data_IF_899144544890
#
_entry.id   IF_899144544890
#
_cell.length_a   1.000
_cell.length_b   1.000
_cell.length_c   1.000
_cell.angle_alpha   90.00
_cell.angle_beta   90.00
_cell.angle_gamma   90.00
#
_symmetry.space_group_name_H-M   'P 1'
#
loop_
_entity.id
_entity.type
_entity.pdbx_description
1 polymer ?
#
# COMPACT_ATOMS: atom_id res chain seq x y z
N UNK A 1 -2.05 28.05 -17.13
CA UNK A 1 -3.78 28.79 -16.68
C UNK A 1 -3.24 30.12 -17.71
N UNK A 2 -4.47 30.89 -18.90
CA UNK A 2 -4.08 32.27 -18.80
C UNK A 2 -5.20 32.80 -18.28
N UNK A 3 -5.27 34.19 -17.84
CA UNK A 3 -6.52 34.88 -16.83
C UNK A 3 -6.79 36.11 -17.99
N UNK A 4 -7.91 36.11 -17.79
CA UNK A 4 -8.95 37.54 -18.70
C UNK A 4 -9.34 38.33 -17.62
N UNK A 5 -8.97 39.64 -17.48
CA UNK A 5 -10.29 40.82 -17.20
C UNK A 5 -11.41 40.45 -17.60
N UNK A 6 -12.49 40.91 -16.81
CA UNK A 6 -13.83 41.08 -17.54
C UNK A 6 -14.48 42.39 -16.63
N UNK A 7 -15.36 42.84 -16.70
CA UNK A 7 -16.00 44.20 -16.28
C UNK A 7 -17.25 43.23 -15.34
N UNK A 8 -17.78 44.22 -14.54
CA UNK A 8 -18.65 43.68 -13.41
C UNK A 8 -20.34 43.31 -14.29
N UNK A 9 -20.79 43.84 -15.44
CA UNK A 9 -21.31 43.47 -15.52
C UNK A 9 -21.59 41.96 -16.43
N UNK A 10 -20.36 42.19 -17.37
CA UNK A 10 -20.01 40.67 -17.48
C UNK A 10 -19.63 39.64 -17.14
N UNK A 11 -19.11 39.98 -15.82
CA UNK A 11 -19.17 38.90 -14.69
C UNK A 11 -20.44 38.30 -14.41
N UNK A 12 -21.15 39.15 -14.33
CA UNK A 12 -22.18 38.90 -13.44
C UNK A 12 -23.70 38.30 -13.95
N UNK A 13 -23.47 38.64 -15.34
CA UNK A 13 -23.54 37.95 -16.46
C UNK A 13 -23.24 36.47 -16.56
N UNK A 14 -21.93 36.03 -16.67
CA UNK A 14 -21.88 35.13 -16.69
C UNK A 14 -21.72 34.19 -15.56
N UNK A 15 -22.04 34.71 -14.29
CA UNK A 15 -22.29 34.21 -13.00
C UNK A 15 -23.96 33.58 -12.81
N UNK A 16 -24.49 34.27 -13.11
CA UNK A 16 -25.78 34.14 -13.56
C UNK A 16 -26.43 32.79 -14.56
N UNK A 17 -25.41 32.75 -15.06
CA UNK A 17 -25.52 31.39 -16.18
C UNK A 17 -25.05 29.93 -15.64
N UNK A 18 -24.66 30.05 -13.96
CA UNK A 18 -24.31 28.87 -13.20
C UNK A 18 -25.48 28.02 -13.11
N UNK A 19 -25.33 26.66 -13.71
CA UNK A 19 -26.25 25.62 -13.63
C UNK A 19 -26.08 24.35 -13.01
N UNK A 20 -25.06 24.26 -12.40
CA UNK A 20 -24.34 22.90 -11.60
C UNK A 20 -23.27 23.67 -10.42
N UNK A 21 -23.58 22.96 -9.05
CA UNK A 21 -22.83 23.20 -8.03
C UNK A 21 -21.43 23.56 -8.34
N UNK A 22 -20.34 24.22 -8.54
CA UNK A 22 -18.72 23.94 -8.95
C UNK A 22 -18.77 23.92 -10.29
N UNK A 23 -19.28 24.75 -10.93
CA UNK A 23 -18.98 24.61 -12.38
C UNK A 23 -18.40 25.76 -12.72
N UNK A 24 -17.15 25.98 -13.26
CA UNK A 24 -16.11 26.90 -13.33
C UNK A 24 -16.87 27.98 -14.64
N UNK A 25 -16.54 29.22 -14.29
CA UNK A 25 -16.90 30.46 -15.28
C UNK A 25 -16.03 29.92 -16.85
N UNK A 26 -14.69 29.17 -17.21
CA UNK A 26 -14.60 28.30 -17.98
C UNK A 26 -15.58 27.51 -18.56
N UNK A 27 -16.29 26.65 -17.69
CA UNK A 27 -17.14 25.93 -18.61
C UNK A 27 -18.36 26.27 -18.59
N UNK A 28 -18.80 27.36 -17.93
CA UNK A 28 -20.17 28.62 -18.51
C UNK A 28 -19.95 29.19 -20.04
N UNK A 29 -18.63 29.31 -20.08
CA UNK A 29 -18.23 30.31 -21.15
C UNK A 29 -18.38 29.36 -22.37
N UNK A 30 -17.83 28.01 -21.84
CA UNK A 30 -17.76 26.95 -22.82
C UNK A 30 -19.10 26.27 -23.91
N UNK A 31 -19.76 26.39 -22.54
CA UNK A 31 -21.52 26.26 -22.88
C UNK A 31 -22.00 27.72 -23.79
N UNK A 32 -21.75 28.34 -23.09
CA UNK A 32 -21.97 29.87 -23.94
C UNK A 32 -21.48 29.85 -25.36
N UNK A 33 -20.35 29.65 -25.87
CA UNK A 33 -19.80 29.53 -27.21
C UNK A 33 -19.98 28.81 -27.75
N UNK A 34 -20.44 27.20 -27.05
CA UNK A 34 -21.30 25.91 -27.79
C UNK A 34 -19.56 25.10 -28.25
N UNK A 35 -18.37 25.73 -27.54
CA UNK A 35 -17.06 25.06 -27.19
C UNK A 35 -17.20 23.74 -26.81
N UNK A 36 -16.36 22.58 -27.29
CA UNK A 36 -16.57 21.18 -26.95
C UNK A 36 -16.05 21.51 -24.97
N UNK A 37 -16.49 20.16 -24.38
CA UNK A 37 -16.22 20.69 -23.01
C UNK A 37 -15.00 20.41 -23.03
N UNK A 38 -14.65 21.01 -21.83
CA UNK A 38 -12.98 20.47 -21.31
C UNK A 38 -13.05 19.47 -20.80
N UNK A 39 -11.93 18.62 -20.65
CA UNK A 39 -11.91 17.40 -19.98
C UNK A 39 -11.89 17.84 -18.56
N UNK A 40 -12.58 17.06 -17.63
CA UNK A 40 -12.70 17.68 -16.04
C UNK A 40 -11.05 17.21 -15.67
N UNK A 41 -10.38 17.55 -14.82
CA UNK A 41 -9.37 17.02 -14.14
C UNK A 41 -9.52 15.63 -13.36
N UNK A 42 -10.63 15.35 -13.19
CA UNK A 42 -11.30 14.79 -12.37
C UNK A 42 -11.68 13.64 -12.79
N UNK A 43 -11.85 13.54 -13.84
CA UNK A 43 -12.87 12.58 -14.86
C UNK A 43 -11.71 11.98 -15.98
N UNK A 44 -10.29 12.14 -15.97
CA UNK A 44 -9.41 12.17 -16.46
C UNK A 44 -8.42 11.11 -15.59
N UNK A 45 -8.74 11.15 -14.49
CA UNK A 45 -8.17 10.11 -12.77
C UNK A 45 -8.98 9.02 -13.39
N UNK A 46 -10.34 9.45 -13.45
CA UNK A 46 -10.96 8.48 -12.99
C UNK A 46 -11.18 7.11 -14.03
N UNK A 47 -11.05 7.64 -15.15
CA UNK A 47 -11.02 6.63 -16.43
C UNK A 47 -9.60 5.89 -16.24
N UNK A 48 -8.79 6.77 -16.13
CA UNK A 48 -6.86 6.42 -15.99
C UNK A 48 -7.08 5.33 -14.49
N UNK A 49 -7.52 5.63 -13.89
CA UNK A 49 -7.53 4.40 -12.72
C UNK A 49 -8.31 3.09 -13.38
N UNK A 50 -10.02 3.50 -14.07
CA UNK A 50 -10.65 2.39 -14.31
C UNK A 50 -10.11 1.62 -15.82
N UNK A 51 -9.40 2.20 -16.54
CA UNK A 51 -8.48 1.61 -17.80
C UNK A 51 -7.38 0.78 -17.22
N UNK A 52 -6.84 1.58 -15.82
CA UNK A 52 -5.66 0.76 -15.28
C UNK A 52 -6.27 -0.66 -14.85
N UNK A 53 -7.44 -0.21 -14.39
CA UNK A 53 -8.12 -1.72 -13.50
C UNK A 53 -8.64 -2.72 -14.49
N UNK A 54 -8.96 -2.16 -15.63
CA UNK A 54 -9.54 -3.33 -16.57
C UNK A 54 -8.69 -3.41 -17.51
N UNK A 55 -7.61 -3.21 -17.18
CA UNK A 55 -6.00 -3.73 -18.18
C UNK A 55 -5.52 -4.68 -17.08
N UNK A 56 -5.61 -4.39 -15.47
CA UNK A 56 -5.21 -5.40 -14.43
C UNK A 56 -5.87 -6.76 -15.06
N UNK A 57 -7.13 -6.68 -15.05
CA UNK A 57 -7.98 -7.39 -14.92
C UNK A 57 -8.14 -8.32 -16.25
N UNK A 58 -7.86 -8.47 -17.03
CA UNK A 58 -7.12 -8.51 -18.53
C UNK A 58 -5.77 -9.27 -18.60
N UNK A 59 -4.88 -9.36 -17.18
CA UNK A 59 -3.60 -9.46 -17.48
C UNK A 59 -3.43 -11.18 -17.04
N UNK A 60 -2.98 -12.03 -17.83
CA UNK A 60 -2.63 -13.47 -17.43
C UNK A 60 -2.19 -13.65 -15.86
N UNK A 61 -2.97 -14.75 -15.13
CA UNK A 61 -2.42 -14.86 -13.68
C UNK A 61 -0.61 -14.28 -13.83
N UNK A 62 0.26 -14.75 -14.14
CA UNK A 62 1.70 -15.08 -13.94
C UNK A 62 1.68 -13.20 -14.50
N UNK A 63 1.52 -12.67 -15.39
CA UNK A 63 1.69 -10.79 -15.56
C UNK A 63 1.39 -10.41 -14.17
N UNK A 64 0.12 -10.25 -13.57
CA UNK A 64 -0.47 -10.07 -12.67
C UNK A 64 0.48 -10.16 -11.41
N UNK A 65 1.14 -11.57 -10.55
CA UNK A 65 2.13 -12.11 -10.46
C UNK A 65 3.45 -11.06 -9.93
N UNK A 66 3.65 -11.44 -11.35
CA UNK A 66 5.08 -10.44 -11.83
C UNK A 66 5.26 -8.62 -10.94
N UNK A 67 3.85 -8.26 -11.84
CA UNK A 67 3.33 -6.67 -11.23
C UNK A 67 2.87 -6.34 -9.69
N UNK A 68 3.09 -8.12 -8.62
CA UNK A 68 2.49 -7.75 -7.29
C UNK A 68 3.72 -7.98 -6.68
N UNK A 69 4.57 -9.01 -7.46
CA UNK A 69 6.05 -9.09 -6.86
C UNK A 69 6.99 -7.57 -6.82
N UNK A 70 7.00 -6.61 -7.61
CA UNK A 70 7.52 -5.61 -7.89
C UNK A 70 7.32 -4.37 -7.45
N UNK A 71 5.87 -4.38 -6.70
CA UNK A 71 5.32 -3.63 -6.09
C UNK A 71 5.77 -3.84 -4.44
N UNK A 72 5.48 -5.27 -4.34
CA UNK A 72 6.37 -5.72 -2.76
C UNK A 72 7.79 -5.39 -2.61
N UNK A 73 8.54 -5.83 -3.64
CA UNK A 73 10.49 -5.57 -3.77
C UNK A 73 10.43 -3.76 -3.63
N UNK A 74 9.88 -3.39 -4.48
CA UNK A 74 10.15 -1.33 -4.59
C UNK A 74 9.44 -0.90 -2.68
N UNK A 75 8.72 -1.24 -2.59
CA UNK A 75 7.96 -1.56 -1.23
C UNK A 75 8.96 -1.31 0.24
N UNK A 76 9.57 -2.63 -0.14
CA UNK A 76 10.32 -3.54 1.38
C UNK A 76 11.76 -2.53 1.16
N UNK A 77 12.36 -2.45 -0.22
CA UNK A 77 13.61 -1.25 -0.59
C UNK A 77 13.72 -0.08 -0.37
N UNK A 78 12.25 0.74 -0.30
CA UNK A 78 11.97 2.00 0.08
C UNK A 78 12.08 2.04 1.84
N UNK A 79 11.48 0.76 2.97
CA UNK A 79 11.94 0.63 3.60
C UNK A 79 13.21 0.68 4.29
N UNK A 80 13.95 -0.42 3.62
CA UNK A 80 15.32 -0.22 3.90
C UNK A 80 16.34 0.86 3.43
N UNK A 81 15.92 1.74 2.74
CA UNK A 81 16.82 3.14 2.28
C UNK A 81 16.09 4.20 3.53
N UNK A 82 15.40 3.79 4.17
CA UNK A 82 14.67 5.26 5.07
C UNK A 82 15.50 4.87 6.29
N UNK A 83 15.48 6.58 6.62
CA UNK A 83 16.12 6.54 8.04
C UNK A 83 15.55 6.33 9.14
N UNK A 84 14.65 6.30 8.84
CA UNK A 84 13.55 5.75 10.21
C UNK A 84 14.08 4.01 10.09
N UNK A 85 14.28 3.42 9.34
CA UNK A 85 14.53 1.79 9.88
C UNK A 85 16.19 1.71 9.84
N UNK A 86 17.17 2.39 9.21
CA UNK A 86 18.29 2.55 9.36
C UNK A 86 18.59 3.18 11.24
N UNK A 87 17.84 4.32 11.53
CA UNK A 87 17.97 4.89 12.52
C UNK A 87 17.84 3.89 14.11
N UNK A 88 16.73 2.54 13.43
CA UNK A 88 15.92 2.29 14.58
C UNK A 88 16.96 0.77 15.47
N UNK A 89 16.89 1.01 16.25
CA UNK A 89 17.94 0.13 16.81
C UNK A 89 17.27 -0.82 17.84
N UNK A 90 15.95 -0.95 17.56
CA UNK A 90 15.19 -2.11 18.38
C UNK A 90 14.65 -3.28 17.51
N UNK A 91 15.47 -4.61 17.03
CA UNK A 91 14.84 -5.29 16.34
C UNK A 91 13.39 -5.76 16.47
N UNK A 92 12.86 -5.46 17.36
CA UNK A 92 10.84 -5.65 17.22
C UNK A 92 10.50 -4.47 15.85
N UNK A 93 11.02 -3.42 16.44
CA UNK A 93 10.83 -2.35 15.29
C UNK A 93 10.86 -2.41 14.08
N UNK A 94 12.27 -2.86 13.80
CA UNK A 94 12.54 -2.83 12.44
C UNK A 94 11.91 -4.28 12.03
N UNK A 95 11.45 -5.08 12.32
CA UNK A 95 10.56 -6.34 12.25
C UNK A 95 9.13 -5.67 11.63
N UNK A 96 8.51 -4.90 12.88
CA UNK A 96 7.58 -4.62 12.65
C UNK A 96 7.21 -3.64 11.49
N UNK A 97 8.01 -2.83 10.81
CA UNK A 97 8.46 -2.04 10.03
C UNK A 97 8.31 -3.01 8.74
N UNK A 98 9.37 -4.09 8.86
CA UNK A 98 9.16 -4.59 7.53
C UNK A 98 7.81 -5.33 7.09
N UNK A 99 7.03 -5.94 8.14
CA UNK A 99 5.78 -6.54 7.81
C UNK A 99 4.97 -5.84 7.70
N UNK A 100 4.75 -4.57 8.03
CA UNK A 100 3.96 -3.85 7.29
C UNK A 100 3.96 -3.26 5.96
N UNK A 101 5.36 -3.23 5.80
CA UNK A 101 5.66 -2.94 4.32
C UNK A 101 5.30 -3.75 3.24
N UNK A 102 5.43 -5.00 3.79
CA UNK A 102 5.30 -6.30 3.03
C UNK A 102 3.66 -6.34 2.79
N UNK A 103 2.59 -6.22 3.86
CA UNK A 103 1.15 -6.50 3.85
C UNK A 103 0.54 -5.61 3.18
N UNK A 104 1.12 -4.15 3.35
CA UNK A 104 0.72 -2.82 2.49
C UNK A 104 0.85 -3.02 0.94
N UNK A 105 1.70 -3.23 0.65
CA UNK A 105 2.13 -4.05 -0.45
C UNK A 105 1.21 -4.62 -1.32
N UNK A 106 1.16 -6.02 -0.71
CA UNK A 106 0.26 -7.18 -1.40
C UNK A 106 -0.26 -8.18 -0.04
N UNK A 107 -1.45 -7.12 0.19
CA UNK A 107 -2.28 -7.65 1.62
C UNK A 107 -2.52 -9.09 1.48
N UNK A 108 -3.33 -9.79 0.20
CA UNK A 108 -3.80 -10.83 -0.30
C UNK A 108 -2.69 -11.34 -0.20
N UNK A 109 -1.48 -11.94 -0.70
CA UNK A 109 -0.08 -12.32 -0.87
C UNK A 109 0.22 -12.54 0.71
N UNK A 110 -0.02 -11.91 1.29
CA UNK A 110 0.96 -11.81 2.83
C UNK A 110 -0.24 -12.47 3.56
N UNK A 111 -1.63 -12.59 3.88
CA UNK A 111 -2.58 -12.79 4.52
C UNK A 111 -1.91 -14.72 3.89
N UNK A 112 -2.04 -15.06 2.50
CA UNK A 112 -2.03 -16.38 2.12
C UNK A 112 -0.68 -17.06 2.87
N UNK A 113 0.31 -16.51 2.84
CA UNK A 113 1.51 -16.51 3.18
C UNK A 113 1.46 -16.90 5.10
N UNK A 114 1.21 -16.00 5.74
CA UNK A 114 0.96 -16.20 7.12
C UNK A 114 -0.18 -17.54 7.48
N UNK A 115 -0.70 -17.98 6.77
CA UNK A 115 -1.25 -19.08 6.72
C UNK A 115 -0.17 -20.34 6.84
N UNK A 116 0.73 -20.33 5.68
CA UNK A 116 1.53 -21.75 5.52
C UNK A 116 2.72 -21.28 6.53
N UNK A 117 3.19 -20.10 7.09
CA UNK A 117 4.55 -19.49 7.90
C UNK A 117 3.79 -20.13 9.77
N UNK A 118 3.85 -21.16 9.90
CA UNK A 118 3.69 -21.24 11.64
C UNK A 118 4.63 -22.24 11.87
N UNK A 119 5.01 -21.96 13.26
CA UNK A 119 5.52 -22.60 13.41
C UNK A 119 5.23 -24.50 14.55
N UNK A 120 5.80 -25.31 14.71
CA UNK A 120 5.03 -26.75 15.48
C UNK A 120 4.07 -26.68 16.72
N UNK A 121 4.73 -25.70 17.71
CA UNK A 121 3.54 -25.61 18.50
C UNK A 121 3.41 -24.27 18.73
N UNK A 122 3.49 -23.14 17.72
CA UNK A 122 3.45 -21.50 18.39
C UNK A 122 3.16 -20.87 17.12
N UNK A 123 1.84 -20.29 17.06
CA UNK A 123 0.98 -19.44 16.03
C UNK A 123 2.36 -18.21 16.21
N UNK A 124 2.68 -17.86 15.04
CA UNK A 124 3.36 -16.73 14.48
C UNK A 124 2.79 -15.74 14.38
N UNK A 125 1.43 -15.97 13.58
CA UNK A 125 0.55 -14.49 13.06
C UNK A 125 -0.79 -14.94 12.82
N UNK A 126 -1.69 -14.10 13.71
CA UNK A 126 -3.16 -14.17 14.19
C UNK A 126 -3.66 -13.30 13.53
N UNK A 127 -4.99 -12.87 13.96
CA UNK A 127 -5.89 -11.90 12.86
C UNK A 127 -6.37 -11.10 14.68
N UNK A 128 -6.25 -11.90 15.65
CA UNK A 128 -6.43 -11.15 17.11
C UNK A 128 -5.05 -11.76 17.91
N UNK A 129 -5.10 -10.74 18.69
CA UNK A 129 -4.12 -11.08 20.27
C UNK A 129 -3.75 -12.17 20.92
N UNK A 130 -5.21 -12.68 21.04
CA UNK A 130 -5.69 -13.67 22.17
C UNK A 130 -5.01 -15.07 21.37
N UNK A 131 -5.65 -15.33 20.55
CA UNK A 131 -4.82 -16.82 19.38
C UNK A 131 -3.29 -16.57 19.36
N UNK A 132 -2.27 -15.16 20.01
CA UNK A 132 -1.36 -15.48 19.70
C UNK A 132 -0.67 -15.76 21.16
N UNK A 133 -1.59 -15.71 22.21
CA UNK A 133 -1.56 -15.31 23.52
C UNK A 133 -1.82 -17.14 23.73
N UNK A 134 -2.79 -17.59 23.32
CA UNK A 134 -3.02 -18.96 24.08
C UNK A 134 -1.91 -19.76 23.85
N UNK A 135 -0.86 -19.75 22.99
CA UNK A 135 0.25 -20.67 22.47
C UNK A 135 1.50 -20.78 23.61
N UNK A 136 1.19 -20.13 24.78
CA UNK A 136 2.07 -20.61 26.16
C UNK A 136 1.94 -19.16 26.91
N UNK A 137 2.43 -19.21 27.90
CA UNK A 137 2.51 -18.39 28.90
C UNK A 137 3.26 -16.84 29.19
N UNK A 138 4.61 -17.46 28.38
CA UNK A 138 5.36 -16.11 28.09
C UNK A 138 5.60 -15.78 26.77
N UNK A 139 4.21 -16.02 25.95
CA UNK A 139 3.76 -15.20 24.53
C UNK A 139 3.67 -13.94 24.81
N UNK A 140 4.58 -12.79 23.76
CA UNK A 140 4.17 -11.30 23.29
C UNK A 140 3.44 -11.23 22.70
N UNK A 141 2.62 -10.87 22.27
CA UNK A 141 1.92 -10.43 20.74
C UNK A 141 2.10 -8.80 20.47
N UNK A 142 1.96 -7.98 19.53
CA UNK A 142 1.97 -6.97 19.06
C UNK A 142 1.08 -6.96 17.35
N UNK A 143 0.65 -5.68 17.36
CA UNK A 143 -0.17 -5.44 16.53
C UNK A 143 1.03 -4.73 15.26
N UNK A 144 1.13 -6.15 13.74
CA UNK A 144 1.58 -5.20 12.71
C UNK A 144 1.18 -3.99 11.89
N UNK A 145 1.43 -2.84 12.12
CA UNK A 145 0.92 -1.59 12.07
C UNK A 145 -0.11 -1.49 10.54
N UNK A 146 -0.71 -0.57 10.63
CA UNK A 146 -1.89 -0.54 9.17
C UNK A 146 -2.11 -2.26 8.85
N UNK A 147 -2.52 -3.25 9.64
CA UNK A 147 -2.64 -3.96 9.40
C UNK A 147 -3.92 -5.27 10.74
N UNK A 148 -4.50 -5.95 10.04
CA UNK A 148 -5.51 -6.68 10.93
C UNK A 148 -4.55 -7.54 11.62
N UNK A 149 -3.20 -7.62 11.52
CA UNK A 149 -2.56 -9.30 11.87
C UNK A 149 -1.73 -8.88 13.29
N UNK A 150 -1.60 -9.76 13.81
CA UNK A 150 -0.83 -9.81 15.14
C UNK A 150 0.43 -10.54 14.42
N UNK A 151 1.59 -10.41 15.43
CA UNK A 151 2.74 -11.00 15.33
C UNK A 151 3.44 -11.45 16.70
N UNK A 152 3.88 -12.65 16.60
CA UNK A 152 4.72 -13.05 18.14
C UNK A 152 5.90 -11.79 18.46
N UNK A 153 6.45 -11.87 19.12
CA UNK A 153 7.54 -10.87 19.28
C UNK A 153 8.32 -11.06 20.28
N UNK A 154 8.29 -11.83 21.34
CA UNK A 154 9.38 -12.35 22.51
C UNK A 154 10.35 -13.15 21.93
N UNK A 155 11.08 -13.58 20.87
CA UNK A 155 11.59 -14.56 20.01
C UNK A 155 12.90 -13.34 19.93
N UNK A 156 14.19 -14.00 20.12
CA UNK A 156 15.09 -13.13 19.69
C UNK A 156 15.62 -12.72 18.11
N UNK A 157 16.82 -11.94 17.69
CA UNK A 157 16.50 -11.37 16.74
C UNK A 157 16.39 -12.09 15.26
N UNK A 158 17.51 -12.97 16.00
CA UNK A 158 17.45 -13.84 14.83
C UNK A 158 16.61 -14.61 14.27
N UNK A 159 15.73 -15.32 15.10
CA UNK A 159 14.08 -15.82 14.97
C UNK A 159 13.12 -15.21 14.38
N UNK A 160 13.42 -13.63 14.65
CA UNK A 160 12.15 -12.58 13.57
C UNK A 160 13.29 -12.50 12.19
N UNK A 161 13.95 -13.13 12.47
CA UNK A 161 14.82 -12.79 10.36
C UNK A 161 14.45 -14.11 9.93
N UNK A 162 14.59 -15.60 10.89
CA UNK A 162 13.92 -16.40 10.45
C UNK A 162 12.25 -16.04 9.88
N UNK A 163 11.32 -15.40 10.81
CA UNK A 163 10.14 -15.40 10.51
C UNK A 163 9.93 -15.16 9.45
N UNK A 164 10.30 -13.70 8.97
CA UNK A 164 10.00 -12.89 8.08
C UNK A 164 10.57 -13.14 6.77
N UNK A 165 12.02 -14.18 6.80
CA UNK A 165 12.06 -14.93 5.63
C UNK A 165 11.33 -15.81 5.43
N UNK A 166 11.02 -17.17 6.04
CA UNK A 166 9.80 -17.57 5.93
C UNK A 166 8.67 -17.26 5.22
N UNK A 167 8.37 -15.71 5.69
CA UNK A 167 6.98 -15.22 5.13
C UNK A 167 7.30 -14.55 3.45
N UNK A 168 8.61 -13.95 3.32
CA UNK A 168 8.77 -13.57 1.82
C UNK A 168 9.10 -14.85 1.19
N UNK A 169 9.49 -16.13 1.25
CA UNK A 169 9.33 -17.41 0.58
C UNK A 169 8.28 -17.31 0.53
N UNK A 170 7.17 -17.50 1.24
CA UNK A 170 6.03 -18.33 0.85
C UNK A 170 5.10 -17.05 0.03
N UNK A 171 5.36 -15.51 0.17
CA UNK A 171 5.20 -14.58 -0.79
C UNK A 171 5.86 -14.87 -2.41
N UNK A 172 6.69 -15.72 -2.30
CA UNK A 172 7.41 -15.89 -3.68
C UNK A 172 8.09 -14.63 -3.62
N UNK A 173 8.98 -14.07 -2.94
CA UNK A 173 10.17 -12.95 -3.32
C UNK A 173 11.31 -13.96 -3.75
N UNK A 174 11.92 -12.68 -4.27
CA UNK A 174 13.38 -13.02 -4.90
C UNK A 174 14.55 -13.22 -3.86
N UNK A 175 15.32 -14.00 -4.10
CA UNK A 175 16.06 -15.06 -2.74
C UNK A 175 17.19 -13.89 -2.73
N UNK A 176 17.39 -13.06 -3.67
CA UNK A 176 18.71 -11.78 -3.23
C UNK A 176 18.35 -10.81 -2.56
N UNK A 177 16.71 -10.59 -2.09
CA UNK A 177 16.05 -9.61 -1.23
C UNK A 177 15.80 -10.54 0.20
N UNK A 178 15.56 -11.72 -0.18
CA UNK A 178 15.09 -12.72 1.25
C UNK A 178 16.95 -12.47 2.16
N UNK A 179 17.98 -13.16 1.61
CA UNK A 179 19.32 -13.05 1.95
C UNK A 179 19.57 -11.29 2.58
N UNK A 180 19.61 -9.84 1.87
CA UNK A 180 19.52 -9.02 2.33
C UNK A 180 18.82 -8.40 3.80
N UNK A 181 17.61 -9.19 3.50
CA UNK A 181 16.99 -8.92 5.41
C UNK A 181 17.42 -10.02 5.89
N UNK A 182 17.37 -10.93 5.54
CA UNK A 182 18.07 -11.64 6.66
C UNK A 182 19.27 -11.32 7.58
N UNK A 183 20.75 -10.57 6.84
CA UNK A 183 21.57 -9.93 6.75
C UNK A 183 21.16 -8.65 8.02
N UNK A 184 20.00 -7.90 8.04
CA UNK A 184 19.64 -7.37 8.88
C UNK A 184 19.46 -7.72 10.53
N UNK A 185 19.53 -8.96 10.53
CA UNK A 185 18.54 -9.44 12.30
C UNK A 185 20.07 -10.37 12.40
N UNK A 186 20.51 -10.57 11.53
CA UNK A 186 21.72 -11.67 12.13
C UNK A 186 22.95 -10.38 13.44
#
# INVERSE_FOLDING_TARGET
>A
MKTIEVDDELYHYIASRTQAIGESASDILRRLLRLPASPQPFVLVQENMINELKDLAKMPKQKKQFHQQDKVIKQVEFVLASSLFNNETKGVNRFLHLLSALYKADPEGFSHATENVQGSERIYFARDEQTILATGSSVKAKQIPESPFWVITNNNTERKGIILCALMNAMELPEGLVARIKAQFN
#
